data_IF_031288832975
#
_entry.id   IF_031288832975
#
_cell.length_a   1.000
_cell.length_b   1.000
_cell.length_c   1.000
_cell.angle_alpha   90.00
_cell.angle_beta   90.00
_cell.angle_gamma   90.00
#
_symmetry.space_group_name_H-M   'P 1'
#
loop_
_entity.id
_entity.type
_entity.pdbx_description
1 polymer ?
#
# COMPACT_ATOMS: atom_id res chain seq x y z
N UNK A 1 -10.82 -7.78 46.19
CA UNK A 1 -10.25 -8.56 45.46
C UNK A 1 -10.70 -7.55 44.31
N UNK A 2 -10.54 -7.04 43.58
CA UNK A 2 -10.58 -6.33 42.10
C UNK A 2 -11.42 -7.68 41.54
N UNK A 3 -12.54 -7.78 40.77
CA UNK A 3 -12.45 -8.86 39.73
C UNK A 3 -12.04 -8.78 38.74
N UNK A 4 -11.15 -9.44 38.06
CA UNK A 4 -11.15 -9.06 36.49
C UNK A 4 -12.13 -8.78 35.34
N UNK A 5 -12.39 -7.48 34.54
CA UNK A 5 -13.66 -7.27 34.15
C UNK A 5 -12.99 -6.96 32.75
N UNK A 6 -13.96 -6.94 31.99
CA UNK A 6 -13.60 -6.91 30.26
C UNK A 6 -14.05 -5.16 30.63
N UNK A 7 -12.92 -4.38 29.81
CA UNK A 7 -12.78 -3.03 29.41
C UNK A 7 -12.99 -3.29 27.86
N UNK A 8 -14.74 -2.31 28.04
CA UNK A 8 -15.46 -2.56 26.33
C UNK A 8 -15.75 -1.09 25.94
N UNK A 9 -14.83 -0.53 24.52
CA UNK A 9 -15.31 0.79 24.31
C UNK A 9 -16.84 0.87 23.35
N UNK A 10 -17.28 1.78 22.88
CA UNK A 10 -18.97 1.41 22.36
C UNK A 10 -19.02 2.82 21.33
N UNK A 11 -19.51 2.64 20.44
CA UNK A 11 -19.73 4.05 19.85
C UNK A 11 -21.15 3.12 18.75
N UNK A 12 -21.83 4.52 18.75
CA UNK A 12 -22.85 3.84 18.07
C UNK A 12 -23.67 5.35 17.59
N UNK A 13 -24.70 4.86 16.53
CA UNK A 13 -25.76 5.92 16.09
C UNK A 13 -26.41 6.49 16.72
N UNK A 14 -27.00 7.99 17.01
CA UNK A 14 -28.00 8.17 18.11
C UNK A 14 -29.60 7.46 18.38
N UNK A 15 -29.19 7.43 19.44
CA UNK A 15 -31.30 6.42 19.89
C UNK A 15 -30.87 5.05 19.62
N UNK A 16 -29.30 4.45 19.04
CA UNK A 16 -28.85 3.00 19.08
C UNK A 16 -29.73 2.00 20.53
N UNK A 17 -30.96 1.29 20.16
CA UNK A 17 -31.44 0.12 21.51
C UNK A 17 -30.25 -0.31 22.00
N UNK A 18 -29.27 -1.23 21.20
CA UNK A 18 -28.42 -1.94 21.87
C UNK A 18 -27.48 -1.34 22.46
N UNK A 19 -27.28 -0.05 22.26
CA UNK A 19 -26.28 0.83 22.82
C UNK A 19 -26.44 1.20 24.35
N UNK A 20 -27.97 1.87 24.63
CA UNK A 20 -28.24 2.23 25.32
C UNK A 20 -28.27 0.88 26.38
N UNK A 21 -28.81 -0.28 25.93
CA UNK A 21 -29.28 -1.19 26.80
C UNK A 21 -27.71 -2.23 27.09
N UNK A 22 -26.66 -1.96 26.46
CA UNK A 22 -25.34 -2.62 27.11
C UNK A 22 -24.79 -1.68 27.82
N UNK A 23 -24.97 -0.31 27.46
CA UNK A 23 -24.48 0.66 29.03
C UNK A 23 -25.72 0.08 30.50
N UNK A 24 -27.22 0.36 30.01
CA UNK A 24 -27.32 -0.52 31.40
C UNK A 24 -26.95 -1.55 32.06
N UNK A 25 -26.86 -2.57 30.91
CA UNK A 25 -26.04 -4.09 31.87
C UNK A 25 -24.93 -3.39 32.42
N UNK A 26 -24.08 -3.23 31.92
CA UNK A 26 -22.76 -2.69 32.46
C UNK A 26 -22.94 -2.15 33.49
N UNK A 27 -23.78 -0.66 33.74
CA UNK A 27 -23.59 0.40 34.76
C UNK A 27 -24.98 -0.73 36.47
N UNK A 28 -25.29 -1.60 35.97
CA UNK A 28 -26.11 -2.59 36.37
C UNK A 28 -25.47 -3.63 37.17
N UNK A 29 -24.13 -3.51 36.59
CA UNK A 29 -22.92 -4.99 37.12
C UNK A 29 -23.73 -6.30 36.27
N UNK A 30 -24.79 -6.28 35.53
CA UNK A 30 -25.27 -7.47 35.51
C UNK A 30 -24.61 -8.17 34.33
N UNK A 31 -23.20 -7.38 33.72
CA UNK A 31 -22.21 -8.40 32.34
C UNK A 31 -20.88 -7.59 33.40
N UNK A 32 -19.82 -8.67 33.09
CA UNK A 32 -18.36 -8.61 34.02
C UNK A 32 -17.74 -7.55 32.79
N UNK A 33 -18.43 -6.24 32.51
CA UNK A 33 -17.93 -5.37 32.01
C UNK A 33 -18.32 -3.75 32.19
N UNK A 34 -16.94 -2.81 32.11
CA UNK A 34 -16.80 -1.67 32.25
C UNK A 34 -17.54 -1.09 30.64
N UNK A 35 -18.23 -0.52 30.68
CA UNK A 35 -18.46 0.09 29.23
C UNK A 35 -17.95 1.89 29.09
N UNK A 36 -17.30 1.80 28.46
CA UNK A 36 -16.93 3.26 27.83
C UNK A 36 -17.67 3.58 26.87
N UNK A 37 -18.67 4.72 26.53
CA UNK A 37 -18.94 5.40 25.17
C UNK A 37 -18.06 6.63 24.63
N UNK A 38 -18.35 6.23 23.55
CA UNK A 38 -17.70 7.33 22.53
C UNK A 38 -18.66 7.63 21.69
N UNK A 39 -18.38 9.26 21.75
CA UNK A 39 -19.49 10.07 20.68
C UNK A 39 -19.33 9.49 19.11
N UNK A 40 -18.07 10.01 18.51
CA UNK A 40 -18.22 9.16 17.08
C UNK A 40 -16.65 8.58 17.07
N UNK A 41 -16.54 7.88 15.96
CA UNK A 41 -15.47 7.09 15.53
C UNK A 41 -13.62 7.58 15.63
N UNK A 42 -13.75 9.04 15.48
CA UNK A 42 -12.20 9.73 15.58
C UNK A 42 -12.22 9.80 17.36
N UNK A 43 -13.11 9.82 18.37
CA UNK A 43 -12.87 9.58 19.66
C UNK A 43 -12.60 8.59 19.95
N UNK A 44 -12.96 7.40 19.50
CA UNK A 44 -13.01 5.85 19.51
C UNK A 44 -11.24 5.90 19.06
N UNK A 45 -10.77 5.86 18.17
CA UNK A 45 -9.78 6.10 17.25
C UNK A 45 -8.81 6.13 18.49
N UNK A 46 -8.62 8.03 18.49
CA UNK A 46 -7.88 8.67 20.04
C UNK A 46 -7.83 7.80 21.19
N UNK A 47 -8.67 7.08 21.47
CA UNK A 47 -8.80 6.29 22.91
C UNK A 47 -7.68 4.81 22.64
N UNK A 48 -8.08 4.15 21.37
CA UNK A 48 -7.59 3.31 21.06
C UNK A 48 -5.70 3.22 21.08
N UNK A 49 -5.37 4.25 20.41
CA UNK A 49 -3.93 4.95 20.02
C UNK A 49 -3.32 5.23 21.04
N UNK A 50 -3.86 6.06 22.37
CA UNK A 50 -3.66 6.49 23.44
C UNK A 50 -3.07 5.73 24.28
N UNK A 51 -3.14 4.44 24.06
CA UNK A 51 -2.43 3.27 25.06
C UNK A 51 -3.57 2.72 26.16
N UNK A 52 -4.59 3.03 26.39
CA UNK A 52 -5.19 2.69 27.05
C UNK A 52 -5.84 1.05 27.03
N UNK A 53 -6.04 0.08 27.43
CA UNK A 53 -6.26 -1.10 27.63
C UNK A 53 -7.79 -1.23 27.27
N UNK A 54 -8.40 -1.61 26.24
CA UNK A 54 -9.49 -2.33 25.93
C UNK A 54 -9.48 -3.47 25.84
N UNK A 55 -10.46 -4.21 26.47
CA UNK A 55 -10.52 -5.65 25.91
C UNK A 55 -11.51 -6.31 24.25
N UNK A 56 -11.88 -5.20 24.19
CA UNK A 56 -13.15 -5.74 23.24
C UNK A 56 -13.64 -3.88 22.27
N UNK A 57 -14.09 -3.35 21.08
CA UNK A 57 -14.85 -2.78 20.89
C UNK A 57 -16.24 -2.79 20.55
N UNK A 58 -17.20 -2.52 20.82
CA UNK A 58 -18.34 -2.56 20.18
C UNK A 58 -18.82 -1.22 18.77
N UNK A 59 -19.32 -1.58 17.97
CA UNK A 59 -19.33 -0.71 16.91
C UNK A 59 -20.29 -1.00 15.57
N UNK A 60 -21.46 0.22 16.07
CA UNK A 60 -22.58 0.09 15.08
C UNK A 60 -22.15 -0.14 13.89
N UNK A 61 -22.35 -1.10 13.10
CA UNK A 61 -22.19 -1.18 11.29
C UNK A 61 -22.44 -0.19 10.67
N UNK A 62 -23.72 0.17 10.96
CA UNK A 62 -23.88 1.24 9.95
C UNK A 62 -23.90 2.97 10.57
N UNK A 63 -22.53 2.89 11.05
CA UNK A 63 -21.85 4.08 11.07
C UNK A 63 -20.94 4.40 10.46
N UNK A 64 -20.79 5.58 9.65
CA UNK A 64 -20.08 6.31 8.98
C UNK A 64 -17.94 6.00 9.66
N UNK A 65 -17.46 5.43 9.21
CA UNK A 65 -16.20 5.31 9.62
C UNK A 65 -15.77 4.20 10.37
N UNK A 66 -17.05 3.38 10.42
CA UNK A 66 -16.44 1.72 11.44
C UNK A 66 -16.41 1.07 9.44
N UNK A 67 -15.27 0.82 9.37
CA UNK A 67 -14.16 0.63 8.25
C UNK A 67 -13.34 -0.27 9.00
N UNK A 68 -12.52 -0.52 7.59
CA UNK A 68 -11.46 -1.78 7.57
C UNK A 68 -10.07 -1.39 8.23
N UNK A 69 -10.39 0.03 8.38
CA UNK A 69 -8.75 0.63 9.30
C UNK A 69 -9.22 0.72 10.77
N UNK A 70 -10.53 1.07 10.40
CA UNK A 70 -10.94 1.33 12.14
C UNK A 70 -10.43 -0.55 12.71
N UNK A 71 -11.23 -1.13 12.21
CA UNK A 71 -10.66 -2.45 12.48
C UNK A 71 -9.38 -2.83 12.57
N UNK A 72 -8.88 -2.52 11.52
CA UNK A 72 -6.83 -2.86 11.40
C UNK A 72 -6.17 -2.52 12.95
N UNK A 73 -6.80 -1.14 12.67
CA UNK A 73 -6.60 -0.40 14.37
C UNK A 73 -6.44 -0.90 15.70
N UNK A 74 -7.86 -1.91 15.55
CA UNK A 74 -8.22 -2.47 17.16
C UNK A 74 -7.24 -3.74 17.00
N UNK A 75 -7.30 -4.14 15.88
CA UNK A 75 -6.48 -5.63 16.14
C UNK A 75 -5.06 -5.36 16.09
N UNK A 76 -4.27 -4.66 15.86
CA UNK A 76 -2.86 -4.29 16.15
C UNK A 76 -2.59 -3.73 17.38
N UNK A 77 -3.88 -3.40 18.10
CA UNK A 77 -3.80 -3.01 19.50
C UNK A 77 -4.26 -4.15 20.33
N UNK A 78 -4.35 -5.33 19.86
CA UNK A 78 -4.68 -6.45 20.72
C UNK A 78 -5.96 -6.73 21.08
N UNK A 79 -7.31 -5.48 20.28
CA UNK A 79 -8.71 -5.13 20.73
C UNK A 79 -9.57 -5.94 20.11
N UNK A 80 -10.55 -6.99 20.50
CA UNK A 80 -11.70 -7.47 20.04
C UNK A 80 -12.65 -6.67 19.44
N UNK A 81 -12.55 -6.46 17.78
CA UNK A 81 -13.66 -5.44 17.30
C UNK A 81 -14.60 -6.48 17.19
N UNK A 82 -15.97 -5.91 17.57
CA UNK A 82 -16.96 -6.64 17.49
C UNK A 82 -18.31 -5.56 16.71
N UNK A 83 -18.61 -5.95 15.78
CA UNK A 83 -19.55 -5.18 14.67
C UNK A 83 -21.06 -5.57 15.35
N UNK A 84 -21.76 -4.56 15.66
CA UNK A 84 -23.79 -5.13 15.91
C UNK A 84 -23.86 -4.60 14.73
N UNK A 85 -24.42 -5.51 13.79
CA UNK A 85 -25.18 -4.86 12.22
C UNK A 85 -25.99 -6.64 12.14
N UNK A 86 -26.63 -6.22 11.04
CA UNK A 86 -27.68 -7.34 10.26
C UNK A 86 -27.17 -8.83 10.49
N UNK A 87 -27.29 -9.94 10.30
CA UNK A 87 -26.69 -11.18 10.82
C UNK A 87 -26.22 -11.45 9.01
N UNK A 88 -27.01 -10.98 7.95
CA UNK A 88 -26.91 -10.93 6.79
C UNK A 88 -25.62 -10.21 6.07
N UNK A 89 -24.85 -9.14 6.76
CA UNK A 89 -24.15 -8.03 6.83
C UNK A 89 -22.58 -9.06 7.28
N UNK A 90 -22.66 -9.67 8.37
CA UNK A 90 -21.70 -10.64 8.88
C UNK A 90 -20.04 -11.19 7.78
N UNK A 91 -20.68 -11.87 6.72
CA UNK A 91 -19.24 -12.16 6.07
C UNK A 91 -18.95 -10.91 5.36
N UNK A 92 -19.15 -9.94 5.39
CA UNK A 92 -18.33 -8.37 4.88
C UNK A 92 -17.97 -8.18 6.44
N UNK A 93 -18.16 -8.20 7.27
CA UNK A 93 -17.42 -7.66 8.29
C UNK A 93 -16.04 -8.80 8.60
N UNK A 94 -16.82 -9.72 8.39
CA UNK A 94 -15.60 -10.50 8.68
C UNK A 94 -14.41 -10.68 7.91
N UNK A 95 -15.05 -10.04 6.56
CA UNK A 95 -13.93 -9.78 5.21
C UNK A 95 -13.02 -8.56 5.50
N UNK A 96 -13.77 -7.67 6.40
CA UNK A 96 -13.28 -6.26 6.74
C UNK A 96 -12.41 -6.47 7.83
N UNK A 97 -11.93 -7.95 8.72
CA UNK A 97 -11.45 -7.94 9.83
C UNK A 97 -12.37 -7.86 11.23
N UNK A 98 -13.45 -7.60 11.24
CA UNK A 98 -14.14 -7.54 12.80
C UNK A 98 -13.88 -8.76 13.45
N UNK A 99 -13.85 -9.30 14.23
CA UNK A 99 -13.26 -10.23 15.48
C UNK A 99 -14.46 -10.76 15.42
N UNK A 100 -15.89 -10.23 15.63
CA UNK A 100 -16.98 -11.02 15.39
C UNK A 100 -18.28 -10.19 15.29
N UNK A 101 -19.34 -10.90 14.96
CA UNK A 101 -20.63 -9.41 14.47
C UNK A 101 -22.01 -9.90 15.69
N UNK A 102 -22.53 -8.95 15.89
CA UNK A 102 -23.72 -9.27 16.79
C UNK A 102 -24.89 -8.32 16.49
N UNK A 103 -26.43 -9.33 16.35
CA UNK A 103 -27.27 -8.73 16.07
C UNK A 103 -27.55 -7.39 16.36
N UNK A 104 -28.18 -6.46 16.45
CA UNK A 104 -29.18 -5.24 17.02
C UNK A 104 -29.66 -5.69 18.10
N UNK A 105 -30.56 -6.67 18.06
CA UNK A 105 -31.06 -7.40 18.67
C UNK A 105 -30.14 -8.48 20.17
N UNK A 106 -29.27 -8.13 20.08
CA UNK A 106 -28.51 -8.74 20.97
C UNK A 106 -28.82 -9.22 22.33
N UNK A 107 -28.63 -10.66 23.25
CA UNK A 107 -29.26 -10.49 24.49
C UNK A 107 -27.68 -10.08 25.10
N UNK A 108 -28.35 -10.24 26.64
CA UNK A 108 -27.09 -10.07 27.64
C UNK A 108 -26.12 -11.51 27.21
N UNK A 109 -26.20 -12.83 27.36
CA UNK A 109 -26.04 -13.94 27.30
C UNK A 109 -24.74 -14.12 26.00
N UNK A 110 -25.87 -13.47 24.85
CA UNK A 110 -24.67 -13.48 23.64
C UNK A 110 -23.56 -12.09 23.54
N UNK A 111 -23.81 -11.61 24.04
CA UNK A 111 -22.85 -10.18 24.91
C UNK A 111 -21.39 -10.81 25.55
N UNK A 112 -21.67 -11.58 26.60
CA UNK A 112 -20.92 -12.04 27.36
C UNK A 112 -19.96 -13.43 26.75
N UNK A 113 -20.83 -14.05 25.87
CA UNK A 113 -20.37 -15.34 25.30
C UNK A 113 -19.40 -14.39 24.13
N UNK A 114 -19.63 -13.87 23.28
CA UNK A 114 -18.89 -12.92 22.52
C UNK A 114 -17.64 -12.46 22.99
N UNK A 115 -17.65 -11.85 24.20
CA UNK A 115 -16.52 -11.60 25.06
C UNK A 115 -16.14 -12.69 25.38
N UNK A 116 -16.30 -13.67 25.93
CA UNK A 116 -15.11 -14.10 26.33
C UNK A 116 -14.52 -15.03 25.72
N UNK A 117 -15.04 -15.51 24.49
CA UNK A 117 -14.36 -16.15 23.20
C UNK A 117 -13.69 -15.03 22.60
N UNK A 118 -13.63 -13.74 22.65
CA UNK A 118 -12.85 -13.10 21.37
C UNK A 118 -12.26 -11.70 22.23
N UNK A 119 -12.41 -11.46 23.44
CA UNK A 119 -12.02 -10.76 23.83
C UNK A 119 -10.95 -11.14 25.20
N UNK A 120 -9.96 -10.13 25.75
CA UNK A 120 -9.23 -11.03 26.26
C UNK A 120 -9.32 -9.57 27.94
N UNK A 121 -9.08 -10.21 28.87
CA UNK A 121 -8.93 -9.04 29.97
C UNK A 121 -8.14 -8.77 30.11
N UNK A 122 -8.12 -7.41 30.78
CA UNK A 122 -7.47 -6.33 30.91
C UNK A 122 -6.63 -6.34 32.06
N UNK A 123 -5.50 -7.02 32.50
CA UNK A 123 -4.80 -7.03 33.76
C UNK A 123 -4.32 -5.62 34.03
N UNK A 124 -4.51 -5.01 35.64
CA UNK A 124 -4.09 -3.70 35.58
C UNK A 124 -2.76 -4.00 36.68
N UNK A 125 -1.99 -5.44 36.07
CA UNK A 125 -0.85 -5.48 36.34
C UNK A 125 0.73 -5.29 35.56
N UNK A 126 0.00 -5.31 34.35
CA UNK A 126 1.44 -5.25 33.21
C UNK A 126 0.91 -4.06 32.14
N UNK A 127 2.09 -3.16 32.08
CA UNK A 127 1.59 -2.10 30.79
C UNK A 127 2.33 -2.68 29.64
N UNK A 128 2.89 -3.91 29.37
CA UNK A 128 3.31 -4.52 28.15
C UNK A 128 2.72 -5.47 27.66
N UNK A 129 1.88 -5.10 26.26
CA UNK A 129 1.40 -6.44 26.05
C UNK A 129 3.04 -7.09 24.71
N UNK A 130 2.96 -7.90 25.07
CA UNK A 130 3.97 -8.81 24.29
C UNK A 130 3.13 -9.36 23.09
N UNK A 131 3.11 -8.40 22.20
CA UNK A 131 2.49 -8.75 20.74
C UNK A 131 3.48 -10.01 20.09
N UNK A 132 2.45 -10.76 20.00
CA UNK A 132 3.21 -11.90 19.35
C UNK A 132 2.26 -11.48 17.72
N UNK A 133 3.03 -11.22 16.81
CA UNK A 133 1.82 -11.17 15.41
C UNK A 133 1.50 -12.18 15.20
N UNK A 134 -0.07 -12.35 15.32
CA UNK A 134 -0.88 -13.15 14.39
C UNK A 134 -0.11 -13.26 13.06
N UNK A 135 0.30 -14.39 12.34
CA UNK A 135 0.80 -14.00 11.41
C UNK A 135 -0.19 -14.42 10.24
N UNK A 136 -0.93 -13.30 10.44
CA UNK A 136 -1.87 -13.24 8.85
C UNK A 136 -1.14 -13.62 7.56
N UNK A 137 -0.99 -15.24 6.98
CA UNK A 137 -0.04 -15.57 6.21
C UNK A 137 -0.59 -14.69 4.96
N UNK A 138 -0.28 -13.20 4.44
CA UNK A 138 0.08 -12.35 3.16
C UNK A 138 -0.11 -13.56 2.15
N UNK A 139 -1.07 -14.42 1.41
CA UNK A 139 -0.83 -14.86 0.52
C UNK A 139 -0.19 -14.05 -0.68
N UNK A 140 0.69 -15.06 -1.38
CA UNK A 140 1.53 -14.18 -2.81
C UNK A 140 0.54 -13.31 -3.44
N UNK A 141 0.98 -12.28 -3.78
CA UNK A 141 -0.05 -11.35 -4.54
C UNK A 141 0.17 -12.38 -5.95
N UNK A 142 -1.02 -12.47 -6.98
CA UNK A 142 -0.82 -13.27 -7.63
C UNK A 142 -0.52 -12.31 -9.29
N UNK A 143 -0.53 -11.46 -9.07
CA UNK A 143 -0.08 -10.83 -10.45
C UNK A 143 1.42 -9.93 -10.16
N UNK A 144 2.27 -9.64 -10.70
CA UNK A 144 3.62 -9.15 -10.87
C UNK A 144 3.48 -7.68 -11.48
N UNK A 145 4.38 -6.87 -10.57
CA UNK A 145 4.01 -5.39 -10.24
C UNK A 145 5.31 -5.09 -10.67
N UNK A 146 5.50 -3.62 -11.81
CA UNK A 146 6.40 -3.02 -12.34
C UNK A 146 6.06 -1.10 -11.60
N UNK A 147 7.05 -0.63 -10.66
CA UNK A 147 7.05 0.82 -10.43
C UNK A 147 8.07 1.39 -10.76
N UNK A 148 7.46 2.33 -11.71
CA UNK A 148 7.91 3.20 -12.50
C UNK A 148 7.93 4.40 -11.71
N UNK A 149 9.12 5.05 -11.35
CA UNK A 149 9.89 6.48 -10.55
C UNK A 149 10.96 6.68 -11.24
N UNK A 150 11.06 8.31 -10.72
CA UNK A 150 11.89 9.50 -11.23
C UNK A 150 10.99 10.53 -10.70
N UNK A 151 12.19 11.89 -10.41
CA UNK A 151 12.62 12.97 -10.27
C UNK A 151 11.27 13.76 -11.37
N UNK A 152 10.98 15.26 -11.01
CA UNK A 152 10.19 15.54 -11.68
C UNK A 152 10.68 16.43 -12.95
N UNK A 153 10.09 15.90 -14.09
CA UNK A 153 10.66 16.61 -15.33
C UNK A 153 11.62 15.11 -16.19
N UNK A 154 11.70 14.32 -15.49
CA UNK A 154 12.18 12.96 -16.14
C UNK A 154 11.71 12.01 -17.41
N UNK A 155 10.42 12.18 -17.29
CA UNK A 155 9.79 11.43 -18.08
C UNK A 155 9.33 10.09 -17.83
N UNK A 156 9.18 9.87 -16.08
CA UNK A 156 8.94 8.83 -15.57
C UNK A 156 7.60 7.80 -15.91
N UNK A 157 6.66 9.38 -15.98
CA UNK A 157 5.03 8.77 -16.33
C UNK A 157 4.99 8.07 -17.93
N UNK A 158 5.93 8.69 -18.65
CA UNK A 158 6.04 8.25 -20.12
C UNK A 158 6.73 6.93 -20.51
N UNK A 159 7.87 6.41 -19.39
CA UNK A 159 8.26 5.40 -19.35
C UNK A 159 7.25 4.26 -18.51
N UNK A 160 6.35 4.70 -17.71
CA UNK A 160 5.63 3.92 -17.25
C UNK A 160 4.57 3.40 -18.10
N UNK A 161 4.45 4.51 -19.40
CA UNK A 161 3.01 4.00 -20.56
C UNK A 161 3.63 3.23 -21.50
N UNK A 162 5.75 3.56 -21.90
CA UNK A 162 6.34 2.33 -22.75
C UNK A 162 6.09 1.18 -22.34
N UNK A 163 6.35 0.94 -20.62
CA UNK A 163 6.16 -0.08 -19.84
C UNK A 163 5.31 -1.28 -19.67
N UNK A 164 3.98 -0.33 -19.84
CA UNK A 164 2.56 -0.70 -19.64
C UNK A 164 2.21 -1.43 -21.12
N UNK A 165 2.55 -1.03 -22.40
CA UNK A 165 2.75 -1.16 -23.39
C UNK A 165 3.61 -2.23 -23.98
N UNK A 166 5.05 -2.06 -23.73
CA UNK A 166 5.57 -2.78 -24.04
C UNK A 166 5.43 -4.48 -23.98
N UNK A 167 4.52 -4.67 -22.25
CA UNK A 167 4.41 -5.72 -21.44
C UNK A 167 2.96 -6.33 -22.13
N UNK A 168 2.36 -5.17 -22.54
CA UNK A 168 0.66 -5.88 -23.20
C UNK A 168 1.20 -6.60 -24.66
N UNK A 169 1.99 -6.06 -25.48
CA UNK A 169 2.17 -6.15 -27.19
C UNK A 169 2.95 -7.14 -26.85
N UNK A 170 3.85 -7.72 -25.83
CA UNK A 170 4.71 -8.81 -26.23
C UNK A 170 4.47 -9.79 -26.46
N UNK A 171 5.27 -11.06 -25.86
CA UNK A 171 5.22 -12.29 -25.87
C UNK A 171 4.43 -12.81 -25.27
N UNK A 172 3.14 -13.48 -25.37
CA UNK A 172 2.37 -14.02 -24.17
C UNK A 172 1.48 -12.65 -23.84
N UNK A 173 1.63 -11.08 -24.45
CA UNK A 173 0.88 -10.06 -23.86
C UNK A 173 -0.44 -10.69 -24.55
N UNK A 174 -2.09 -10.25 -23.74
CA UNK A 174 -3.37 -10.46 -24.11
C UNK A 174 -3.81 -8.98 -23.73
N UNK A 175 -4.61 -8.24 -24.74
CA UNK A 175 -5.20 -7.09 -24.17
C UNK A 175 -5.97 -7.24 -23.09
N UNK A 176 -6.15 -6.47 -22.06
CA UNK A 176 -6.91 -6.47 -20.64
C UNK A 176 -5.96 -6.98 -19.38
N UNK A 177 -4.87 -7.84 -19.74
CA UNK A 177 -4.24 -8.52 -18.48
C UNK A 177 -3.05 -7.58 -18.04
N UNK A 178 -3.13 -6.72 -18.75
CA UNK A 178 -2.25 -5.24 -17.99
C UNK A 178 -3.15 -3.64 -17.87
N UNK A 179 -2.79 -3.58 -16.76
CA UNK A 179 -3.23 -2.40 -15.83
C UNK A 179 -2.16 -1.37 -15.57
N UNK A 180 -1.93 0.11 -16.40
CA UNK A 180 -1.15 0.93 -15.86
C UNK A 180 -2.34 2.03 -14.63
N UNK A 181 -1.60 1.78 -13.15
CA UNK A 181 -2.27 2.36 -12.64
C UNK A 181 -1.23 3.98 -12.26
N UNK A 182 -1.80 5.07 -12.37
CA UNK A 182 -1.61 6.35 -11.65
C UNK A 182 -1.71 6.51 -10.21
N UNK A 183 -0.61 6.37 -9.65
CA UNK A 183 -0.40 6.34 -8.22
C UNK A 183 -0.13 7.73 -7.58
N UNK A 184 0.59 8.59 -8.69
CA UNK A 184 1.55 10.30 -8.54
C UNK A 184 0.37 10.60 -7.37
N UNK A 185 0.88 11.64 -6.29
CA UNK A 185 -0.16 12.59 -5.89
C UNK A 185 -0.54 13.99 -7.19
N UNK A 186 0.50 13.91 -7.91
CA UNK A 186 0.26 14.57 -9.16
C UNK A 186 0.21 14.02 -10.34
N UNK A 187 -1.26 13.50 -10.48
CA UNK A 187 -1.52 12.72 -11.20
C UNK A 187 -1.44 13.12 -12.46
N UNK A 188 -1.19 12.66 -13.52
CA UNK A 188 -0.97 13.45 -15.46
C UNK A 188 -1.48 12.37 -16.14
N UNK A 189 -1.48 10.92 -15.95
CA UNK A 189 -2.04 9.58 -16.79
C UNK A 189 -3.11 10.05 -17.46
N UNK A 190 -4.09 10.66 -17.18
CA UNK A 190 -5.20 11.39 -17.55
C UNK A 190 -5.12 11.93 -18.71
N UNK A 191 -4.74 13.36 -18.59
CA UNK A 191 -3.52 13.87 -19.16
C UNK A 191 -3.13 13.68 -20.47
N UNK A 192 -1.47 12.66 -20.29
CA UNK A 192 -1.48 11.78 -21.01
C UNK A 192 -2.07 10.76 -22.11
N UNK A 193 -3.22 10.76 -22.15
CA UNK A 193 -4.04 9.81 -22.70
C UNK A 193 -5.51 10.39 -23.15
N UNK A 194 -5.41 11.57 -22.95
CA UNK A 194 -6.33 12.51 -23.77
C UNK A 194 -7.80 11.99 -23.18
N UNK A 195 -7.48 11.90 -21.83
CA UNK A 195 -9.32 11.47 -20.72
C UNK A 195 -9.94 12.37 -20.82
N UNK A 196 -11.18 12.02 -21.39
CA UNK A 196 -12.50 13.45 -21.25
C UNK A 196 -13.23 13.42 -19.90
N UNK A 197 -12.61 12.09 -18.65
CA UNK A 197 -13.09 11.34 -17.68
C UNK A 197 -12.01 11.78 -16.65
N UNK A 198 -12.38 11.85 -15.75
CA UNK A 198 -11.85 11.69 -14.03
C UNK A 198 -11.89 10.91 -13.44
N UNK A 199 -13.05 10.14 -13.38
CA UNK A 199 -13.85 9.28 -12.72
C UNK A 199 -14.26 8.28 -13.66
N UNK A 200 -14.65 6.88 -13.00
CA UNK A 200 -13.74 6.45 -11.66
C UNK A 200 -12.26 6.35 -11.95
N UNK A 201 -11.76 6.03 -10.52
CA UNK A 201 -10.22 5.81 -10.73
C UNK A 201 -10.24 5.82 -9.79
N UNK A 202 -8.77 5.53 -8.73
CA UNK A 202 -7.77 5.55 -7.86
C UNK A 202 -8.81 5.65 -6.45
N UNK A 203 -9.56 6.97 -6.48
CA UNK A 203 -10.36 7.04 -4.71
C UNK A 203 -11.99 6.52 -4.79
N UNK A 204 -12.19 5.87 -5.97
CA UNK A 204 -13.52 4.70 -6.24
C UNK A 204 -12.91 3.28 -5.84
N UNK A 205 -11.99 3.24 -6.40
CA UNK A 205 -10.87 1.98 -6.04
C UNK A 205 -10.59 1.47 -4.59
N UNK A 206 -10.06 2.76 -4.33
CA UNK A 206 -10.02 2.33 -2.53
C UNK A 206 -10.65 2.57 -1.61
N UNK A 207 -12.06 3.61 -1.98
CA UNK A 207 -12.98 3.62 -1.17
C UNK A 207 -13.93 2.20 -1.06
N UNK A 208 -14.11 1.41 -2.47
CA UNK A 208 -14.81 0.01 -2.82
C UNK A 208 -14.24 -0.77 -1.76
N UNK A 209 -12.89 -0.55 -1.31
CA UNK A 209 -12.28 -1.63 -0.90
C UNK A 209 -12.27 -1.03 1.04
N UNK A 210 -12.61 0.40 0.66
CA UNK A 210 -12.59 0.38 2.61
C UNK A 210 -13.69 -0.33 3.14
N UNK A 211 -14.66 -0.48 2.48
CA UNK A 211 -16.33 -0.52 2.30
C UNK A 211 -16.56 -2.24 2.39
N UNK A 212 -15.30 -2.98 1.66
CA UNK A 212 -16.02 -3.97 1.06
C UNK A 212 -14.77 -4.84 0.45
N UNK A 213 -14.85 -5.84 -0.43
CA UNK A 213 -14.37 -6.81 -1.05
C UNK A 213 -14.50 -6.80 -2.56
N UNK A 214 -13.99 -5.74 -3.31
CA UNK A 214 -14.84 -5.68 -4.79
C UNK A 214 -14.09 -7.05 -5.84
N UNK A 215 -15.04 -7.80 -6.68
CA UNK A 215 -14.88 -8.31 -7.32
C UNK A 215 -13.49 -7.89 -7.76
N UNK A 216 -12.76 -8.90 -9.22
CA UNK A 216 -12.17 -8.36 -10.19
C UNK A 216 -12.27 -7.58 -11.44
N UNK A 217 -13.58 -8.34 -11.44
CA UNK A 217 -14.84 -7.64 -12.50
C UNK A 217 -15.23 -6.00 -12.11
N UNK A 218 -15.46 -5.98 -10.84
CA UNK A 218 -15.75 -4.75 -10.46
C UNK A 218 -14.20 -3.47 -10.56
N UNK A 219 -13.42 -3.99 -10.14
CA UNK A 219 -11.94 -3.59 -9.92
C UNK A 219 -11.69 -3.05 -11.57
N UNK A 220 -11.95 -4.08 -12.41
CA UNK A 220 -11.68 -3.50 -14.27
C UNK A 220 -12.87 -3.02 -14.45
N UNK A 221 -14.00 -2.73 -14.10
CA UNK A 221 -14.78 -1.98 -14.29
C UNK A 221 -14.41 -0.06 -14.09
N UNK A 222 -13.91 0.00 -12.74
CA UNK A 222 -13.21 0.92 -13.06
C UNK A 222 -11.79 1.66 -13.39
N UNK A 223 -11.46 0.64 -14.51
CA UNK A 223 -10.57 1.11 -15.78
C UNK A 223 -10.40 1.52 -16.84
N UNK A 224 -10.18 2.23 -17.73
CA UNK A 224 -10.15 2.62 -19.00
C UNK A 224 -9.80 1.76 -20.20
N UNK A 225 -10.27 1.15 -21.36
CA UNK A 225 -9.53 0.81 -21.78
C UNK A 225 -8.50 1.11 -23.11
N UNK A 226 -7.35 1.73 -22.80
CA UNK A 226 -5.91 1.91 -23.73
C UNK A 226 -6.00 1.30 -25.13
N UNK A 227 -6.91 0.84 -26.14
CA UNK A 227 -6.98 -0.08 -27.11
C UNK A 227 -5.71 -0.10 -27.96
N UNK A 228 -5.27 1.24 -28.48
CA UNK A 228 -4.14 1.61 -29.50
C UNK A 228 -2.84 0.60 -28.45
N UNK A 229 -2.44 0.92 -27.23
CA UNK A 229 -1.73 0.61 -26.18
C UNK A 229 -1.93 -0.84 -25.96
N UNK A 230 -2.79 -1.38 -25.77
CA UNK A 230 -2.93 -2.57 -25.21
C UNK A 230 -3.48 -2.61 -23.87
N UNK A 231 -3.50 -2.00 -22.82
CA UNK A 231 -3.57 -1.68 -21.76
C UNK A 231 -5.01 -0.96 -21.08
N UNK A 232 -5.50 -1.68 -19.71
CA UNK A 232 -5.97 -0.68 -19.07
C UNK A 232 -5.54 0.59 -18.64
N UNK A 233 -6.03 1.55 -18.10
CA UNK A 233 -5.77 2.51 -17.35
C UNK A 233 -6.65 2.96 -15.98
N UNK A 234 -5.81 2.89 -14.91
CA UNK A 234 -6.75 3.51 -13.31
C UNK A 234 -6.02 4.89 -13.49
N UNK A 235 -7.15 5.59 -13.60
CA UNK A 235 -7.04 7.38 -13.50
C UNK A 235 -6.31 7.65 -11.71
N UNK A 236 -5.74 8.37 -11.40
CA UNK A 236 -4.97 8.80 -10.33
C UNK A 236 -5.72 9.37 -9.71
N UNK A 237 -5.38 10.42 -8.87
CA UNK A 237 -6.13 11.03 -7.63
C UNK A 237 -6.69 12.42 -8.56
N UNK A 238 -7.76 13.05 -8.52
CA UNK A 238 -8.39 14.29 -9.27
C UNK A 238 -7.79 15.75 -8.96
N UNK A 239 -7.28 15.62 -7.34
CA UNK A 239 -6.56 16.74 -6.76
C UNK A 239 -5.88 16.18 -6.20
N UNK A 240 -4.93 16.63 -6.29
CA UNK A 240 -3.58 16.79 -4.76
C UNK A 240 -4.24 16.13 -3.42
N UNK A 241 -5.30 17.37 -2.90
CA UNK A 241 -5.39 17.58 -1.87
C UNK A 241 -6.08 16.14 -1.16
N UNK A 242 -6.68 15.10 -1.96
CA UNK A 242 -7.51 14.31 -1.90
C UNK A 242 -6.46 13.20 -1.08
N UNK A 243 -5.09 13.07 -1.35
CA UNK A 243 -4.45 11.85 -0.46
C UNK A 243 -4.76 11.79 0.88
N UNK A 244 -5.47 13.07 1.50
CA UNK A 244 -5.71 12.95 2.99
C UNK A 244 -6.90 11.90 3.33
N UNK A 245 -7.80 11.99 2.06
CA UNK A 245 -9.20 10.64 1.79
C UNK A 245 -8.70 9.38 1.95
N UNK A 246 -7.25 9.24 1.45
CA UNK A 246 -7.28 7.71 1.08
C UNK A 246 -6.73 7.22 2.51
N UNK A 247 -6.93 6.60 3.52
CA UNK A 247 -6.52 5.37 4.38
C UNK A 247 -5.62 3.59 4.35
N UNK A 248 -4.19 3.92 4.97
CA UNK A 248 -3.04 3.04 4.62
C UNK A 248 -3.78 1.52 4.36
N UNK A 249 -4.90 1.17 5.17
CA UNK A 249 -5.68 -0.22 4.87
C UNK A 249 -6.27 -0.18 3.97
N UNK A 250 -7.19 0.57 3.03
CA UNK A 250 -7.75 0.14 2.45
C UNK A 250 -7.27 0.15 1.08
N UNK A 251 -6.02 1.45 0.91
CA UNK A 251 -5.22 1.66 -0.25
C UNK A 251 -4.43 0.57 -0.12
N UNK A 252 -3.66 -0.81 0.86
CA UNK A 252 -3.08 -1.81 0.47
C UNK A 252 -3.94 -2.60 0.22
N UNK A 253 -5.40 -2.99 0.15
CA UNK A 253 -6.30 -3.50 -0.02
C UNK A 253 -6.76 -3.60 -1.65
N UNK A 254 -6.57 -2.26 -1.76
CA UNK A 254 -7.11 -1.89 -3.11
C UNK A 254 -6.06 -2.31 -3.94
N UNK A 255 -4.77 -2.27 -3.94
CA UNK A 255 -3.37 -2.61 -4.37
C UNK A 255 -3.77 -4.23 -4.59
N UNK A 256 -3.84 -4.77 -3.48
CA UNK A 256 -3.62 -6.23 -3.34
C UNK A 256 -5.15 -7.05 -4.49
N UNK A 257 -5.99 -5.94 -4.33
CA UNK A 257 -7.56 -6.43 -5.05
C UNK A 257 -6.85 -5.82 -6.87
N UNK A 258 -6.41 -4.87 -6.91
CA UNK A 258 -5.81 -4.32 -8.52
C UNK A 258 -4.90 -5.75 -9.17
N UNK A 259 -3.98 -6.20 -7.88
CA UNK A 259 -2.98 -7.20 -8.84
C UNK A 259 -3.75 -8.60 -8.57
N UNK A 260 -5.18 -9.25 -7.75
CA UNK A 260 -5.91 -9.92 -7.98
C UNK A 260 -7.11 -9.73 -9.16
N UNK A 261 -7.07 -8.76 -9.58
CA UNK A 261 -7.61 -8.59 -11.14
C UNK A 261 -7.08 -8.49 -12.27
N UNK A 262 -5.44 -8.22 -12.33
CA UNK A 262 -4.54 -8.02 -13.43
C UNK A 262 -3.41 -9.00 -13.28
N UNK A 263 -2.89 -9.79 -14.11
CA UNK A 263 -2.09 -10.43 -14.33
C UNK A 263 -0.66 -9.54 -14.29
N UNK A 264 -0.41 -8.16 -14.91
CA UNK A 264 0.66 -7.61 -14.96
C UNK A 264 0.22 -6.06 -14.20
N UNK A 265 0.75 -5.47 -13.23
CA UNK A 265 0.29 -3.96 -12.63
C UNK A 265 1.68 -3.12 -13.18
N UNK A 266 1.33 -1.85 -13.77
CA UNK A 266 2.96 -0.85 -14.23
C UNK A 266 2.33 -0.04 -12.91
N UNK A 267 2.68 0.59 -12.07
CA UNK A 267 2.68 1.48 -10.95
C UNK A 267 3.19 2.79 -11.71
N UNK A 268 2.66 4.11 -12.10
CA UNK A 268 3.64 5.28 -12.39
C UNK A 268 3.44 6.05 -10.63
N UNK A 269 4.03 6.45 -9.92
CA UNK A 269 4.60 6.61 -8.60
C UNK A 269 5.52 7.79 -8.47
N UNK A 270 5.48 9.02 -7.61
CA UNK A 270 5.94 9.61 -7.43
C UNK A 270 7.39 9.36 -6.57
N UNK A 271 8.60 10.12 -6.60
CA UNK A 271 9.91 9.76 -5.71
C UNK A 271 9.74 9.85 -4.48
N UNK A 272 9.14 10.31 -3.90
CA UNK A 272 8.98 10.42 -2.34
C UNK A 272 8.91 9.47 -1.24
N UNK A 273 9.69 8.60 -1.14
CA UNK A 273 9.27 7.57 -0.29
C UNK A 273 9.52 8.07 1.79
N UNK A 274 9.57 9.04 1.75
CA UNK A 274 9.41 9.59 3.55
C UNK A 274 8.55 8.94 3.82
N UNK A 275 8.68 8.45 5.27
CA UNK A 275 7.68 7.88 6.26
C UNK A 275 8.12 8.38 7.96
N UNK A 276 7.39 7.92 8.73
CA UNK A 276 6.93 8.26 9.75
C UNK A 276 8.57 8.14 10.48
N UNK A 277 8.97 6.79 10.05
CA UNK A 277 10.54 6.51 10.46
C UNK A 277 12.17 7.32 10.41
N UNK A 278 11.90 8.49 9.27
CA UNK A 278 12.31 9.06 9.00
C UNK A 278 11.97 10.58 9.58
N UNK A 279 11.07 10.89 8.82
CA UNK A 279 10.56 12.30 9.30
C UNK A 279 9.80 12.64 10.57
N UNK A 280 9.64 11.91 11.43
CA UNK A 280 8.75 11.40 12.59
C UNK A 280 7.48 12.09 12.57
N UNK A 281 6.70 11.89 11.18
CA UNK A 281 5.13 12.22 10.86
C UNK A 281 4.59 11.66 10.47
N UNK A 282 3.78 10.83 10.56
CA UNK A 282 2.42 10.01 10.36
C UNK A 282 2.16 10.66 8.71
N UNK A 283 2.01 11.72 8.79
CA UNK A 283 1.04 12.70 8.07
C UNK A 283 2.01 12.62 6.68
N UNK A 284 3.32 12.64 6.71
CA UNK A 284 4.45 12.29 5.92
C UNK A 284 4.47 11.26 5.37
N UNK A 285 4.11 9.97 5.98
CA UNK A 285 3.85 8.68 5.77
C UNK A 285 2.40 8.33 4.59
N UNK A 286 1.51 9.02 5.31
CA UNK A 286 0.07 8.90 4.94
C UNK A 286 0.24 9.50 3.78
N UNK A 287 0.66 10.51 3.62
CA UNK A 287 0.66 11.43 2.45
C UNK A 287 1.51 10.74 0.62
N UNK A 288 2.58 9.92 1.56
CA UNK A 288 3.37 9.04 0.30
C UNK A 288 3.19 7.54 0.37
N UNK A 289 1.93 7.20 1.05
CA UNK A 289 1.23 5.51 0.94
C UNK A 289 1.06 5.42 -0.08
N UNK A 290 1.07 5.92 -1.38
CA UNK A 290 0.70 5.19 -2.84
C UNK A 290 2.58 5.11 -3.31
N UNK A 291 2.96 5.54 -3.05
CA UNK A 291 4.46 5.27 -3.46
C UNK A 291 4.93 4.36 -2.67
N UNK A 292 5.01 4.35 -1.33
CA UNK A 292 5.95 3.31 -0.34
C UNK A 292 4.95 1.78 -0.82
N UNK A 293 3.36 1.68 -0.84
CA UNK A 293 2.49 0.79 -1.61
C UNK A 293 3.18 0.28 -2.85
N UNK A 294 3.32 0.94 -3.37
CA UNK A 294 3.49 0.26 -4.91
C UNK A 294 5.23 -0.35 -5.03
N UNK A 295 6.04 0.70 -4.64
CA UNK A 295 7.61 0.45 -4.38
C UNK A 295 7.76 -1.08 -3.45
N UNK A 296 7.29 -0.96 -2.62
CA UNK A 296 7.39 -2.29 -1.41
C UNK A 296 7.01 -3.50 -1.98
N UNK A 297 5.43 -3.20 -2.98
CA UNK A 297 4.86 -4.47 -3.79
C UNK A 297 6.07 -4.57 -5.33
N UNK A 298 6.88 -4.08 -5.33
CA UNK A 298 7.14 -4.33 -6.83
C UNK A 298 8.03 -5.64 -6.79
N UNK A 299 7.93 -5.63 -8.79
CA UNK A 299 9.17 -6.98 -8.34
C UNK A 299 9.99 -6.26 -8.92
N UNK A 300 9.84 -5.35 -9.82
CA UNK A 300 11.17 -4.55 -10.88
C UNK A 300 10.31 -3.14 -10.40
N UNK A 301 11.51 -2.18 -10.49
CA UNK A 301 11.40 -0.96 -9.90
C UNK A 301 12.42 -0.08 -11.20
N UNK A 302 11.68 0.39 -12.06
CA UNK A 302 12.22 1.50 -12.75
C UNK A 302 12.33 2.54 -12.76
N UNK A 303 14.07 2.91 -12.30
CA UNK A 303 13.86 4.36 -11.59
C UNK A 303 14.59 5.33 -13.10
N UNK A 304 13.50 6.61 -13.41
CA UNK A 304 14.21 7.07 -14.03
C UNK A 304 14.61 8.22 -14.26
N UNK A 305 15.73 8.69 -14.72
CA UNK A 305 16.74 9.83 -15.05
C UNK A 305 16.76 10.61 -16.17
N UNK A 306 17.15 11.69 -16.41
CA UNK A 306 17.43 12.47 -17.43
C UNK A 306 19.04 12.21 -17.77
N UNK A 307 18.95 11.92 -18.82
CA UNK A 307 20.13 11.97 -19.64
C UNK A 307 21.61 13.48 -19.04
N UNK A 308 21.88 13.66 -17.86
CA UNK A 308 22.63 15.13 -17.71
C UNK A 308 23.18 14.53 -16.58
N UNK A 309 24.12 15.67 -16.37
CA UNK A 309 24.56 15.46 -14.80
C UNK A 309 24.13 15.86 -13.59
N UNK A 310 22.84 16.81 -13.48
CA UNK A 310 21.89 16.51 -12.79
C UNK A 310 20.72 15.81 -12.58
N UNK A 311 20.57 15.26 -14.04
CA UNK A 311 19.89 13.67 -13.84
C UNK A 311 20.38 12.60 -13.43
N UNK A 312 21.69 12.97 -13.45
CA UNK A 312 22.68 11.43 -12.84
C UNK A 312 22.60 11.35 -11.31
N UNK A 313 22.94 12.56 -11.10
CA UNK A 313 23.30 13.04 -9.30
C UNK A 313 21.87 13.01 -8.55
N UNK A 314 20.76 13.46 -9.32
CA UNK A 314 19.20 12.99 -8.89
C UNK A 314 18.54 11.55 -8.80
N UNK A 315 19.37 10.68 -10.05
CA UNK A 315 18.79 9.19 -10.15
C UNK A 315 19.92 8.60 -9.52
N UNK A 316 21.00 8.85 -8.61
CA UNK A 316 21.42 8.49 -8.25
C UNK A 316 21.27 8.32 -6.80
N UNK A 317 20.59 9.63 -6.06
CA UNK A 317 20.10 9.87 -5.08
C UNK A 317 18.66 9.07 -4.90
N UNK A 318 17.89 8.99 -5.46
CA UNK A 318 16.20 8.05 -5.52
C UNK A 318 17.05 6.65 -5.84
N UNK A 319 17.78 6.20 -6.07
CA UNK A 319 17.94 4.62 -5.99
C UNK A 319 18.65 4.45 -4.45
N UNK A 320 19.68 5.47 -4.13
CA UNK A 320 19.89 5.20 -2.36
C UNK A 320 18.52 5.24 -1.63
N UNK A 321 17.60 6.19 -2.18
CA UNK A 321 16.47 6.36 -1.40
C UNK A 321 15.41 4.53 -1.13
N UNK A 322 15.53 4.20 -2.64
CA UNK A 322 14.59 2.84 -2.87
C UNK A 322 15.75 2.11 -1.79
N UNK A 323 17.17 1.94 -1.98
CA UNK A 323 17.87 0.78 -1.35
C UNK A 323 17.39 0.81 -0.19
N UNK A 324 17.44 2.47 0.80
CA UNK A 324 17.51 2.56 2.06
C UNK A 324 16.25 2.02 2.42
N UNK A 325 15.00 2.30 1.93
CA UNK A 325 13.72 1.90 1.70
C UNK A 325 13.27 0.67 1.71
N UNK A 326 14.31 -0.08 1.36
CA UNK A 326 14.50 -1.84 1.39
C UNK A 326 14.32 -2.45 0.20
N UNK A 327 14.62 -2.20 -0.74
CA UNK A 327 14.76 -2.67 -2.70
C UNK A 327 16.14 -3.33 -2.65
N UNK A 328 15.73 -4.14 -2.89
CA UNK A 328 17.30 -5.44 -3.67
C UNK A 328 17.51 -4.99 -4.47
N UNK A 329 19.17 -4.49 -5.06
CA UNK A 329 19.66 -4.25 -6.30
C UNK A 329 19.44 -5.33 -7.55
N UNK A 330 18.89 -6.04 -7.20
CA UNK A 330 18.80 -6.83 -8.31
C UNK A 330 17.42 -6.71 -8.94
N UNK A 331 15.94 -5.99 -8.26
CA UNK A 331 14.75 -5.49 -8.29
C UNK A 331 14.92 -3.86 -9.02
N UNK A 332 16.06 -3.50 -8.92
CA UNK A 332 15.94 -1.83 -9.68
C UNK A 332 16.61 -2.23 -10.99
N UNK A 333 16.28 -1.61 -11.84
CA UNK A 333 16.43 -1.09 -13.64
C UNK A 333 16.81 0.54 -13.87
N UNK A 334 17.56 1.16 -13.52
CA UNK A 334 17.94 2.22 -14.00
C UNK A 334 17.95 2.61 -15.12
N UNK A 335 16.92 3.85 -15.85
CA UNK A 335 16.64 4.31 -16.98
C UNK A 335 17.16 5.42 -17.09
N UNK A 336 18.18 5.92 -18.31
CA UNK A 336 18.60 7.08 -18.90
C UNK A 336 17.73 7.09 -19.61
N UNK A 337 16.54 9.09 -19.41
CA UNK A 337 15.62 8.89 -20.47
C UNK A 337 16.23 10.25 -21.34
N UNK A 338 15.46 10.72 -22.82
CA UNK A 338 16.13 11.77 -23.48
C UNK A 338 18.02 11.11 -23.60
N UNK A 339 17.94 10.20 -23.71
CA UNK A 339 19.48 9.34 -24.08
C UNK A 339 20.07 10.09 -25.44
N UNK A 340 21.40 10.37 -25.23
CA UNK A 340 21.88 10.64 -26.33
C UNK A 340 22.13 9.68 -27.82
N UNK A 341 22.11 9.76 -29.05
CA UNK A 341 22.66 9.05 -29.97
C UNK A 341 23.75 8.20 -29.62
N UNK A 342 24.60 8.87 -28.65
CA UNK A 342 26.37 8.77 -29.24
C UNK A 342 26.44 7.48 -28.08
N UNK A 343 27.20 5.99 -28.77
CA UNK A 343 27.32 5.08 -27.82
C UNK A 343 28.13 5.06 -26.94
N UNK A 344 29.39 6.09 -26.96
CA UNK A 344 30.44 6.51 -26.37
C UNK A 344 29.89 7.61 -25.21
N UNK A 345 29.07 8.20 -25.08
CA UNK A 345 28.16 9.29 -24.30
C UNK A 345 27.19 8.29 -23.13
N UNK A 346 26.66 7.54 -24.26
CA UNK A 346 25.58 6.39 -23.04
C UNK A 346 26.69 5.77 -22.22
N UNK A 347 28.19 5.04 -22.42
CA UNK A 347 29.13 4.42 -22.13
C UNK A 347 29.77 5.35 -20.86
N UNK A 348 29.60 6.73 -21.16
CA UNK A 348 30.27 7.08 -20.38
C UNK A 348 29.17 7.68 -18.93
N UNK A 349 27.94 7.84 -19.23
CA UNK A 349 26.56 7.30 -18.37
C UNK A 349 26.71 6.44 -17.26
N UNK A 350 27.10 5.17 -18.23
CA UNK A 350 26.85 4.01 -17.65
C UNK A 350 28.48 3.94 -16.21
N UNK A 351 29.60 4.19 -16.94
CA UNK A 351 30.30 4.74 -15.87
C UNK A 351 30.64 5.15 -14.38
N UNK A 352 29.48 6.70 -14.87
CA UNK A 352 29.48 7.81 -14.07
C UNK A 352 28.15 6.50 -13.22
N UNK A 353 27.71 6.48 -13.63
CA UNK A 353 26.30 5.35 -12.42
C UNK A 353 26.98 4.47 -11.51
N UNK A 354 27.61 3.42 -12.02
CA UNK A 354 28.73 2.40 -11.55
C UNK A 354 29.47 3.04 -10.31
N UNK A 355 30.25 4.14 -10.54
CA UNK A 355 31.11 4.83 -9.38
C UNK A 355 30.48 5.79 -8.44
N UNK A 356 28.97 6.57 -8.76
CA UNK A 356 28.54 6.93 -7.96
C UNK A 356 27.77 5.95 -7.33
N UNK A 357 26.98 4.82 -7.65
CA UNK A 357 26.35 3.76 -7.07
C UNK A 357 27.27 2.42 -6.53
N UNK A 358 28.36 2.53 -4.78
CA UNK A 358 29.10 1.42 -4.65
C UNK A 358 28.17 0.68 -4.24
N UNK A 359 28.49 -0.83 -4.90
CA UNK A 359 28.23 -2.26 -4.81
C UNK A 359 27.64 -1.99 -2.89
N UNK A 360 26.40 -2.57 -2.37
CA UNK A 360 26.19 -2.83 -1.01
C UNK A 360 26.29 -4.23 -0.72
N UNK A 361 27.09 -4.47 0.42
CA UNK A 361 27.09 -5.85 0.93
C UNK A 361 25.39 -6.51 1.25
N UNK A 362 25.11 -7.80 0.68
CA UNK A 362 23.86 -8.19 0.36
C UNK A 362 23.39 -8.55 2.27
N UNK A 363 22.47 -8.02 2.35
CA UNK A 363 21.70 -8.41 3.60
C UNK A 363 21.62 -9.78 4.06
N UNK A 364 21.72 -10.54 3.18
CA UNK A 364 21.60 -11.98 3.33
C UNK A 364 22.74 -12.82 3.63
N UNK A 365 23.07 -12.92 4.97
CA UNK A 365 24.22 -13.91 5.29
C UNK A 365 23.70 -14.83 5.55
N UNK A 366 23.97 -15.98 4.49
CA UNK A 366 23.60 -17.56 4.79
C UNK A 366 23.78 -18.27 3.10
N UNK A 367 24.50 -17.73 1.96
CA UNK A 367 24.86 -18.59 0.72
C UNK A 367 26.23 -18.32 0.35
N UNK A 368 26.94 -19.70 0.81
CA UNK A 368 28.19 -19.29 -0.01
C UNK A 368 28.09 -19.22 -1.54
N UNK A 369 28.68 -17.92 -1.63
CA UNK A 369 29.51 -17.46 -3.14
C UNK A 369 28.24 -16.63 -3.73
N UNK A 370 27.78 -15.04 -2.84
CA UNK A 370 27.09 -14.13 -3.31
C UNK A 370 28.08 -13.04 -4.39
N UNK A 371 28.22 -13.25 -5.36
CA UNK A 371 28.36 -11.98 -6.12
C UNK A 371 27.49 -10.81 -5.40
N UNK A 372 28.12 -10.01 -5.07
CA UNK A 372 27.42 -8.90 -4.86
C UNK A 372 26.29 -8.14 -5.71
N UNK A 373 25.38 -7.45 -4.99
CA UNK A 373 24.12 -7.04 -5.74
C UNK A 373 24.90 -5.69 -6.33
N UNK A 374 24.88 -6.02 -7.84
CA UNK A 374 25.17 -4.83 -9.09
C UNK A 374 24.13 -4.57 -9.46
N UNK A 375 23.46 -3.19 -9.37
CA UNK A 375 22.54 -2.47 -10.66
C UNK A 375 22.76 -3.18 -12.01
N UNK A 376 22.44 -3.82 -12.82
CA UNK A 376 22.20 -3.40 -13.96
C UNK A 376 22.25 -2.59 -14.57
N UNK A 377 23.18 -2.72 -15.78
CA UNK A 377 23.21 -1.23 -16.43
C UNK A 377 22.08 -0.57 -16.96
N UNK A 378 22.47 0.75 -16.83
CA UNK A 378 21.07 1.72 -17.27
C UNK A 378 20.45 1.27 -18.70
N UNK A 379 19.50 1.36 -18.98
CA UNK A 379 18.74 1.23 -20.32
C UNK A 379 18.52 2.79 -20.62
N UNK A 380 18.75 2.92 -21.86
CA UNK A 380 18.83 4.03 -22.89
C UNK A 380 17.95 4.39 -23.87
N UNK A 381 16.80 5.29 -23.15
CA UNK A 381 15.32 5.62 -23.95
C UNK A 381 15.70 6.91 -25.19
N UNK A 382 15.92 6.67 -25.86
CA UNK A 382 16.26 8.23 -27.04
C UNK A 382 15.22 9.08 -26.99
N UNK A 383 15.88 10.01 -27.59
CA UNK A 383 14.56 11.68 -27.63
C UNK A 383 13.84 11.01 -28.20
N UNK A 384 12.84 11.29 -28.49
CA UNK A 384 11.43 11.18 -29.81
C UNK A 384 10.52 11.99 -29.10
N UNK A 385 9.77 12.72 -30.30
CA UNK A 385 8.82 13.54 -30.11
C UNK A 385 7.28 12.60 -29.96
N UNK A 386 6.63 12.59 -29.19
CA UNK A 386 5.64 12.11 -28.99
C UNK A 386 4.26 12.37 -28.95
N UNK A 387 4.30 13.63 -28.83
CA UNK A 387 3.12 14.55 -28.58
C UNK A 387 1.93 14.21 -29.19
N UNK A 388 2.15 13.92 -30.81
CA UNK A 388 1.01 13.57 -31.76
C UNK A 388 0.45 12.20 -30.91
N UNK A 389 1.32 11.25 -30.63
CA UNK A 389 0.65 10.18 -29.76
C UNK A 389 0.28 9.94 -27.93
N UNK A 390 0.64 11.00 -27.74
CA UNK A 390 -0.49 11.58 -26.50
C UNK A 390 -1.70 11.98 -26.46
N UNK A 391 -1.73 13.36 -27.64
CA UNK A 391 -3.24 13.52 -28.09
C UNK A 391 -4.10 12.81 -28.62
N UNK A 392 -3.57 11.65 -29.01
CA UNK A 392 -4.51 10.62 -30.09
C UNK A 392 -4.58 9.64 -29.33
N UNK A 393 -3.83 9.27 -27.78
CA UNK A 393 -4.15 7.86 -27.47
C UNK A 393 -3.41 7.08 -28.32
N UNK A 394 -2.57 7.30 -28.99
CA UNK A 394 -2.37 6.15 -30.22
C UNK A 394 -1.00 4.85 -29.76
N UNK A 395 -0.48 4.24 -30.19
CA UNK A 395 0.97 3.45 -29.46
C UNK A 395 2.15 4.49 -29.89
N UNK A 396 2.51 4.08 -28.43
CA UNK A 396 3.78 4.97 -28.80
C UNK A 396 5.28 4.63 -29.50
N UNK A 397 5.90 4.93 -30.05
CA UNK A 397 6.71 5.06 -31.23
C UNK A 397 8.26 3.33 -30.57
N UNK A 398 7.66 2.25 -31.16
CA UNK A 398 9.20 1.29 -30.75
C UNK A 398 10.27 1.37 -30.24
N UNK A 399 10.70 2.62 -30.79
CA UNK A 399 12.47 3.25 -30.10
C UNK A 399 12.10 3.68 -28.73
N UNK A 400 10.95 4.35 -28.23
CA UNK A 400 10.99 4.41 -26.74
C UNK A 400 10.29 3.36 -26.16
N UNK A 401 9.63 1.98 -26.60
CA UNK A 401 8.89 0.90 -25.94
C UNK A 401 9.68 -0.14 -26.25
N UNK A 402 10.37 -0.56 -26.39
CA UNK A 402 11.16 -1.78 -27.07
C UNK A 402 12.95 -1.81 -26.29
N UNK A 403 13.54 -0.85 -25.77
CA UNK A 403 14.26 -0.72 -24.91
C UNK A 403 13.77 -0.91 -23.71
N UNK A 404 12.73 -0.85 -22.97
CA UNK A 404 11.79 -1.03 -21.87
C UNK A 404 10.86 -2.43 -21.57
N UNK A 405 10.84 -2.71 -22.52
CA UNK A 405 10.60 -4.05 -22.90
C UNK A 405 11.25 -5.17 -22.86
N UNK A 406 12.65 -4.80 -23.13
CA UNK A 406 13.46 -6.27 -23.13
C UNK A 406 14.39 -5.59 -21.89
N UNK A 407 14.50 -5.02 -21.39
CA UNK A 407 14.45 -4.73 -19.82
C UNK A 407 13.46 -5.18 -19.04
N UNK A 408 13.03 -5.68 -19.15
CA UNK A 408 11.56 -6.02 -18.32
C UNK A 408 11.83 -7.37 -18.10
N UNK A 409 11.57 -7.94 -20.08
CA UNK A 409 12.13 -9.61 -20.15
C UNK A 409 13.19 -10.32 -19.33
N UNK A 410 14.87 -8.90 -19.84
CA UNK A 410 15.74 -9.68 -19.31
C UNK A 410 15.56 -10.18 -17.50
N UNK A 411 14.92 -8.85 -16.91
CA UNK A 411 14.64 -8.77 -15.62
C UNK A 411 13.83 -10.19 -14.84
N UNK A 412 12.92 -10.21 -15.69
CA UNK A 412 11.69 -11.55 -15.40
C UNK A 412 12.24 -13.03 -15.87
N UNK A 413 12.83 -12.83 -17.14
CA UNK A 413 13.61 -14.56 -17.65
C UNK A 413 14.80 -14.71 -16.25
N UNK A 414 15.68 -14.04 -15.77
CA UNK A 414 16.73 -13.98 -14.80
C UNK A 414 16.28 -14.24 -13.83
N UNK A 415 14.96 -14.92 -13.80
CA UNK A 415 14.82 -15.60 -12.36
C UNK A 415 14.62 -14.30 -11.32
N UNK A 416 14.25 -13.02 -11.65
CA UNK A 416 14.63 -12.07 -11.08
C UNK A 416 13.81 -12.92 -9.48
N UNK A 417 14.51 -12.34 -8.23
CA UNK A 417 14.52 -12.93 -6.77
C UNK A 417 13.01 -13.08 -6.23
N UNK A 418 12.90 -14.43 -6.33
CA UNK A 418 11.47 -14.37 -5.45
C UNK A 418 11.25 -13.54 -4.45
N UNK A 419 10.24 -12.65 -3.95
CA UNK A 419 10.10 -11.72 -2.98
C UNK A 419 10.36 -13.07 -1.67
N UNK A 420 10.67 -12.88 -0.94
CA UNK A 420 10.50 -13.60 0.39
C UNK A 420 9.73 -13.53 1.12
N UNK A 421 9.14 -14.38 1.34
CA UNK A 421 7.79 -14.99 1.47
C UNK A 421 7.14 -13.95 2.82
N UNK A 422 8.79 -13.60 3.84
CA UNK A 422 8.17 -12.62 4.82
C UNK A 422 8.16 -10.78 3.93
N UNK A 423 9.01 -10.85 3.17
CA UNK A 423 8.55 -9.38 2.48
C UNK A 423 7.06 -9.35 1.96
N UNK A 424 6.64 -10.47 2.03
CA UNK A 424 5.55 -10.28 0.93
C UNK A 424 3.70 -9.93 2.10
N UNK A 425 4.05 -9.91 3.33
CA UNK A 425 3.18 -9.86 4.60
C UNK A 425 3.66 -8.09 4.58
N UNK A 426 2.65 -7.50 5.03
CA UNK A 426 2.82 -6.01 5.45
C UNK A 426 2.60 -6.14 6.80
N UNK A 427 4.05 -5.82 7.33
CA UNK A 427 4.31 -5.61 8.65
C UNK A 427 4.18 -3.67 8.69
N UNK A 428 2.73 -3.94 9.68
CA UNK A 428 3.08 -2.18 10.20
C UNK A 428 3.60 -2.65 11.63
N UNK A 429 4.60 -1.58 11.70
CA UNK A 429 4.86 -0.94 12.44
C UNK A 429 3.91 -0.54 13.63
N UNK A 430 3.70 -1.01 14.92
CA UNK A 430 2.68 -0.69 15.60
C UNK A 430 3.09 0.92 15.89
N UNK A 431 2.07 1.79 16.06
CA UNK A 431 2.36 3.13 17.09
C UNK A 431 2.43 2.94 18.44
N UNK A 432 3.75 3.49 18.72
CA UNK A 432 4.06 3.53 20.05
C UNK A 432 6.00 2.62 20.01
N UNK A 433 5.88 1.65 19.16
CA UNK A 433 7.10 0.89 19.42
C UNK A 433 8.45 1.55 19.31
N UNK A 434 8.53 2.85 19.06
CA UNK A 434 9.58 3.99 19.01
C UNK A 434 9.87 4.25 20.71
N UNK A 435 9.44 4.09 21.13
CA UNK A 435 9.16 4.72 22.87
C UNK A 435 9.61 4.06 23.42
N UNK A 436 9.98 2.37 23.21
CA UNK A 436 10.45 1.84 24.70
C UNK A 436 12.07 1.56 24.53
N UNK A 437 12.71 1.57 22.93
CA UNK A 437 13.58 1.34 22.48
C UNK A 437 15.06 2.43 22.89
N UNK A 438 14.82 3.23 23.32
CA UNK A 438 16.09 4.28 22.83
C UNK A 438 16.49 5.12 24.50
N UNK A 439 15.70 4.38 25.36
CA UNK A 439 16.48 4.93 26.34
C UNK A 439 17.19 4.39 27.94
N UNK A 440 18.10 3.51 26.78
CA UNK A 440 18.88 2.31 28.11
C UNK A 440 20.18 1.87 27.56
N UNK A 441 21.24 2.75 27.38
CA UNK A 441 22.22 1.94 28.16
C UNK A 441 23.29 2.88 27.77
N UNK A 442 23.77 4.37 28.41
CA UNK A 442 25.00 5.28 28.31
C UNK A 442 25.41 5.23 29.91
N UNK A 443 26.67 4.84 30.22
CA UNK A 443 27.73 4.86 31.35
C UNK A 443 27.76 3.88 32.29
N UNK A 444 28.57 2.87 32.13
CA UNK A 444 30.29 2.85 32.69
C UNK A 444 30.86 2.21 32.07
#
# INVERSE_FOLDING_TARGET
MNAARYVVAGVARPRSAWFAQVSQWANAAAIPAEFVKCVGVDELRGRITSGRPFSAILLDGGLPGVDRDLLAVARDCGIAAIVVADPVSAPRWQALGASGVLSPALTRAELVDALASLAQLVSTADPTPTFEPSGDRASPLPGRVIAVTGPGGTGASTVAMSAAQAVSTGVGGQPGNVVLADLCLRAEQGMLHDSQSVAPGLQELVDAHRSGRPSPADIRALCFGVHDRGYDLLLGLRRRRLWTTLRPGAVAAAFEGLCSAYPIVVADVGADLEGEDVSGSIDVEERNILNRTAIRAADLVLVVGHASLKGLHSLTALIQDIRDFGVDDARIQAVMNAAPASARSRAAFGRALAELLPSMPGRHAGGTGAEHGRIATPVFVPVRNIDACLRSATALPAAVVEPIGAAIRQCFEAGGPARPEQERAWRRIAPGFLRSGALGQGTQ
#
